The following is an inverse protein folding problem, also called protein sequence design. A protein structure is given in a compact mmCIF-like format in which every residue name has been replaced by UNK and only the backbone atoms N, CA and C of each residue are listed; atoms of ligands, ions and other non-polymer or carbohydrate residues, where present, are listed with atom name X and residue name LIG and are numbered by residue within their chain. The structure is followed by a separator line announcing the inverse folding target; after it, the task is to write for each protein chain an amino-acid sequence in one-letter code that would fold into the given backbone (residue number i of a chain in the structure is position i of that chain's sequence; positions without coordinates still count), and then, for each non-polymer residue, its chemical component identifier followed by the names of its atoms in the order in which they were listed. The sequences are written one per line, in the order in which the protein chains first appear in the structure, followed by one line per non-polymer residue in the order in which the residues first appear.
data_IF_171767971055
#
_entry.id   IF_171767971055
#
_cell.length_a   1.000
_cell.length_b   1.000
_cell.length_c   1.000
_cell.angle_alpha   90.00
_cell.angle_beta   90.00
_cell.angle_gamma   90.00
#
_symmetry.space_group_name_H-M   'P 1'
#
loop_
_entity.id
_entity.type
_entity.pdbx_description
1 polymer ?
#
# COMPACT_ATOMS: atom_id res chain seq x y z
N UNK A 1 19.70 19.17 20.10
CA UNK A 1 20.21 19.84 21.33
C UNK A 1 19.81 18.66 22.10
N UNK A 2 20.76 19.07 23.52
CA UNK A 2 21.79 17.98 24.03
C UNK A 2 20.66 17.21 25.19
N UNK A 3 21.43 15.94 25.31
CA UNK A 3 21.61 15.06 26.98
C UNK A 3 22.27 13.91 26.60
N UNK A 4 23.83 13.90 26.66
CA UNK A 4 24.87 13.08 27.23
C UNK A 4 24.33 11.48 27.79
N UNK A 5 24.82 10.82 27.92
CA UNK A 5 25.01 9.85 29.12
C UNK A 5 26.43 9.14 28.99
N UNK A 6 27.21 9.60 29.99
CA UNK A 6 28.18 9.04 31.00
C UNK A 6 28.51 7.26 30.42
N UNK A 7 29.64 7.43 29.91
CA UNK A 7 30.42 5.70 30.25
C UNK A 7 30.41 5.34 31.85
N UNK A 8 30.17 4.62 32.75
CA UNK A 8 31.16 4.05 33.45
C UNK A 8 31.47 2.56 33.31
N UNK A 9 32.86 2.23 32.90
CA UNK A 9 33.25 0.89 32.57
C UNK A 9 33.43 0.50 34.58
N UNK A 10 32.66 -1.24 34.22
CA UNK A 10 33.38 -1.76 35.21
C UNK A 10 33.63 -3.36 34.58
N UNK A 11 34.99 -3.37 34.12
CA UNK A 11 35.34 -4.61 33.93
C UNK A 11 35.44 -5.68 35.07
N UNK A 12 34.84 -7.32 34.58
CA UNK A 12 35.47 -8.52 35.95
C UNK A 12 35.13 -9.32 35.13
N UNK A 13 36.32 -9.79 34.14
CA UNK A 13 36.49 -10.97 33.64
C UNK A 13 35.78 -12.52 33.67
N UNK A 14 36.08 -12.80 32.60
CA UNK A 14 35.88 -14.50 32.28
C UNK A 14 36.97 -15.09 32.74
N UNK A 15 36.68 -16.45 33.35
CA UNK A 15 37.18 -17.78 33.46
C UNK A 15 36.01 -19.26 32.98
N UNK A 16 36.40 -19.61 31.67
CA UNK A 16 37.51 -20.95 31.68
C UNK A 16 36.51 -22.33 32.00
N UNK A 17 36.00 -22.98 30.82
CA UNK A 17 36.09 -24.46 31.17
C UNK A 17 34.75 -25.66 30.44
N UNK A 18 35.17 -26.15 29.48
CA UNK A 18 35.66 -27.23 29.03
C UNK A 18 34.24 -28.15 29.27
N UNK A 19 33.75 -28.82 27.89
CA UNK A 19 33.88 -30.06 27.48
C UNK A 19 32.76 -31.36 27.45
N UNK A 20 32.59 -31.95 26.00
CA UNK A 20 32.08 -33.24 25.91
C UNK A 20 30.50 -33.83 26.48
N UNK A 21 29.98 -34.81 25.29
CA UNK A 21 30.20 -35.60 24.41
C UNK A 21 29.00 -36.26 24.34
N UNK A 22 28.77 -36.22 22.77
CA UNK A 22 28.31 -37.46 22.41
C UNK A 22 26.71 -38.29 22.92
N UNK A 23 25.98 -38.68 21.93
CA UNK A 23 24.74 -39.74 21.34
C UNK A 23 23.84 -40.10 20.89
N UNK A 24 23.64 -39.86 19.73
CA UNK A 24 23.57 -41.35 18.54
C UNK A 24 22.28 -41.81 19.36
N UNK A 25 20.97 -41.80 18.65
CA UNK A 25 20.08 -43.34 18.60
C UNK A 25 19.37 -42.79 17.66
N UNK A 26 18.89 -43.48 16.82
CA UNK A 26 17.60 -44.01 15.60
C UNK A 26 16.35 -44.52 16.08
N UNK A 27 15.70 -44.54 15.13
CA UNK A 27 14.20 -44.33 15.13
C UNK A 27 13.65 -45.90 15.64
N UNK A 28 12.18 -46.34 15.81
CA UNK A 28 11.49 -46.73 15.05
C UNK A 28 10.15 -45.97 14.70
N UNK A 29 9.11 -46.29 13.62
CA UNK A 29 8.00 -46.14 12.56
C UNK A 29 7.26 -46.51 13.53
N UNK A 30 5.72 -45.78 13.29
CA UNK A 30 4.50 -46.28 13.51
C UNK A 30 3.60 -46.37 14.40
N UNK A 31 2.40 -44.93 14.86
CA UNK A 31 1.32 -45.56 14.96
C UNK A 31 0.04 -44.12 14.18
N UNK A 32 -0.36 -44.38 13.70
CA UNK A 32 -1.66 -43.25 13.11
C UNK A 32 -2.36 -43.14 14.37
N UNK A 33 -3.21 -42.16 14.54
CA UNK A 33 -3.98 -41.73 15.02
C UNK A 33 -4.43 -39.77 14.20
N UNK A 34 -5.57 -39.72 13.56
CA UNK A 34 -6.29 -38.22 13.33
C UNK A 34 -6.85 -37.71 14.65
N UNK A 35 -7.52 -36.60 15.09
CA UNK A 35 -8.29 -36.04 15.22
C UNK A 35 -8.02 -34.73 14.77
N UNK A 36 -8.68 -34.21 13.93
CA UNK A 36 -9.99 -33.82 13.63
C UNK A 36 -10.38 -32.48 14.80
N UNK A 37 -10.32 -31.39 14.48
CA UNK A 37 -10.54 -30.03 14.75
C UNK A 37 -10.49 -28.88 14.02
N UNK A 38 -11.40 -28.55 13.17
CA UNK A 38 -11.29 -27.16 12.47
C UNK A 38 -10.92 -25.91 12.52
N UNK A 39 -9.87 -26.04 11.76
CA UNK A 39 -9.34 -25.31 10.85
C UNK A 39 -10.71 -23.95 10.46
N UNK A 40 -11.22 -23.33 11.06
CA UNK A 40 -12.32 -22.35 11.23
C UNK A 40 -11.68 -21.02 10.47
N UNK A 41 -11.81 -21.06 8.91
CA UNK A 41 -12.64 -20.14 8.15
C UNK A 41 -11.57 -18.67 8.41
N UNK A 42 -10.78 -18.08 7.57
CA UNK A 42 -10.39 -17.11 6.85
C UNK A 42 -11.51 -16.71 6.04
N UNK A 43 -12.07 -15.88 6.40
CA UNK A 43 -13.14 -14.63 5.21
C UNK A 43 -13.26 -15.50 4.25
N UNK A 44 -14.37 -16.70 4.14
CA UNK A 44 -15.31 -16.63 3.02
C UNK A 44 -16.15 -15.70 2.48
N UNK A 45 -15.33 -15.40 1.28
CA UNK A 45 -16.60 -14.46 0.57
C UNK A 45 -16.33 -14.90 -0.73
N UNK A 46 -15.89 -16.17 -1.36
CA UNK A 46 -16.65 -16.32 -2.86
C UNK A 46 -17.92 -17.38 -2.84
N UNK A 47 -19.00 -16.96 -3.45
CA UNK A 47 -20.25 -17.40 -4.27
C UNK A 47 -20.94 -16.20 -3.88
N UNK A 48 -20.69 -15.52 -4.69
CA UNK A 48 -22.50 -15.30 -6.20
C UNK A 48 -21.26 -14.28 -6.90
N UNK A 49 -21.06 -15.38 -7.78
CA UNK A 49 -20.89 -15.41 -9.05
C UNK A 49 -22.69 -15.42 -9.86
N UNK A 50 -23.11 -14.38 -10.16
CA UNK A 50 -24.23 -14.88 -11.30
C UNK A 50 -24.49 -12.98 -11.81
N UNK A 51 -24.31 -12.67 -13.02
CA UNK A 51 -24.99 -12.39 -14.18
C UNK A 51 -24.51 -10.82 -14.21
N UNK A 52 -23.44 -10.33 -13.95
CA UNK A 52 -23.07 -9.26 -14.72
C UNK A 52 -21.89 -8.97 -15.11
N UNK A 53 -21.58 -8.71 -16.34
CA UNK A 53 -20.04 -8.65 -16.90
C UNK A 53 -18.92 -7.11 -16.32
N UNK A 54 -18.75 -7.79 -15.46
CA UNK A 54 -17.73 -6.59 -15.12
C UNK A 54 -16.77 -5.91 -16.19
N UNK A 55 -16.90 -4.65 -16.43
CA UNK A 55 -16.39 -3.79 -16.90
C UNK A 55 -14.93 -3.59 -16.96
N UNK A 56 -14.26 -4.24 -15.92
CA UNK A 56 -12.73 -3.80 -15.36
C UNK A 56 -12.10 -4.97 -16.17
N UNK A 57 -10.68 -4.82 -16.79
CA UNK A 57 -10.03 -5.54 -17.48
C UNK A 57 -9.77 -7.02 -16.43
N UNK A 58 -9.67 -8.37 -16.50
CA UNK A 58 -9.17 -8.97 -15.77
C UNK A 58 -7.73 -8.74 -15.60
N UNK A 59 -7.00 -8.21 -14.10
CA UNK A 59 -5.71 -8.71 -13.74
C UNK A 59 -5.18 -9.42 -14.80
N UNK A 60 -4.01 -9.46 -15.18
CA UNK A 60 -3.37 -10.51 -15.87
C UNK A 60 -1.69 -9.75 -15.54
N UNK A 61 -1.14 -10.54 -14.67
CA UNK A 61 -0.14 -10.56 -13.80
C UNK A 61 0.69 -11.90 -14.90
N UNK A 62 0.54 -12.23 -15.39
CA UNK A 62 1.39 -12.71 -16.91
C UNK A 62 1.73 -11.90 -17.78
N UNK A 63 2.96 -11.90 -18.08
CA UNK A 63 3.70 -11.50 -19.31
C UNK A 63 4.57 -9.94 -19.08
N UNK A 64 5.24 -9.94 -18.13
CA UNK A 64 6.91 -9.03 -18.46
C UNK A 64 7.57 -10.31 -17.80
N UNK A 65 8.11 -10.50 -19.56
CA UNK A 65 9.72 -11.17 -19.95
C UNK A 65 10.60 -10.80 -18.77
N UNK A 66 10.47 -10.40 -17.96
CA UNK A 66 11.69 -8.96 -16.84
C UNK A 66 12.94 -10.44 -15.65
N UNK A 67 13.51 -9.82 -16.52
CA UNK A 67 15.22 -10.07 -15.71
C UNK A 67 15.33 -9.57 -14.21
N UNK A 68 13.78 -9.26 -13.50
CA UNK A 68 14.21 -8.73 -11.78
C UNK A 68 12.98 -9.66 -11.09
N UNK A 69 13.37 -9.76 -10.06
CA UNK A 69 12.19 -10.99 -8.69
C UNK A 69 10.96 -9.84 -9.07
N UNK A 70 9.70 -11.09 -8.90
CA UNK A 70 8.74 -10.78 -9.05
C UNK A 70 8.42 -9.97 -7.50
N UNK A 71 7.19 -8.79 -7.35
CA UNK A 71 6.34 -8.63 -5.88
C UNK A 71 6.43 -9.72 -5.04
N UNK A 72 5.87 -10.92 -5.82
CA UNK A 72 6.18 -11.79 -4.17
C UNK A 72 7.23 -12.33 -3.47
N UNK A 73 8.39 -12.42 -4.67
CA UNK A 73 9.43 -12.89 -4.09
C UNK A 73 10.15 -11.51 -3.22
N UNK A 74 9.64 -10.59 -3.39
CA UNK A 74 10.15 -9.32 -2.16
C UNK A 74 9.30 -9.33 -0.90
N UNK A 75 8.05 -9.95 -0.93
CA UNK A 75 7.12 -10.14 0.36
C UNK A 75 7.29 -11.23 0.75
N UNK A 76 6.72 -11.14 2.40
CA UNK A 76 7.06 -11.92 3.29
C UNK A 76 6.21 -11.88 4.66
N UNK A 77 5.87 -13.13 5.26
CA UNK A 77 5.06 -12.66 6.22
C UNK A 77 5.47 -13.43 7.50
N UNK A 78 5.86 -12.88 9.01
CA UNK A 78 5.99 -13.74 9.78
C UNK A 78 5.64 -13.29 10.82
N UNK A 79 5.44 -14.17 12.19
CA UNK A 79 4.01 -14.15 12.88
C UNK A 79 5.44 -14.72 14.42
N UNK A 80 5.06 -14.18 15.07
CA UNK A 80 6.34 -13.88 16.52
C UNK A 80 5.09 -14.19 17.75
N UNK A 81 5.33 -15.31 18.17
CA UNK A 81 4.57 -15.90 19.67
C UNK A 81 5.20 -15.25 20.55
N UNK A 82 5.02 -14.59 21.80
CA UNK A 82 5.85 -14.50 22.84
C UNK A 82 4.82 -15.45 24.33
N UNK A 83 5.62 -16.36 24.74
CA UNK A 83 4.76 -16.96 25.93
C UNK A 83 5.20 -16.42 26.88
N UNK A 84 4.21 -16.97 28.30
CA UNK A 84 4.27 -15.96 29.70
C UNK A 84 4.59 -14.64 29.39
N UNK A 85 4.11 -13.46 28.36
CA UNK A 85 3.85 -12.24 28.62
C UNK A 85 4.23 -11.46 29.67
N UNK A 86 2.97 -11.90 30.84
CA UNK A 86 2.66 -11.05 31.97
C UNK A 86 3.97 -11.12 33.15
N UNK A 87 4.81 -12.21 32.41
CA UNK A 87 5.87 -12.27 33.57
C UNK A 87 7.53 -11.94 32.93
N UNK A 88 7.19 -11.37 31.57
CA UNK A 88 8.44 -10.47 31.13
C UNK A 88 8.46 -9.15 31.70
N UNK A 89 9.73 -9.14 32.66
CA UNK A 89 10.23 -7.92 33.03
C UNK A 89 11.21 -7.55 32.61
N UNK A 90 11.35 -7.86 31.01
CA UNK A 90 12.72 -7.44 30.15
C UNK A 90 12.21 -6.06 29.82
N UNK A 91 13.54 -4.96 29.87
CA UNK A 91 12.77 -3.73 29.01
C UNK A 91 12.44 -3.79 28.10
N UNK A 92 13.34 -4.80 27.05
CA UNK A 92 12.78 -4.69 25.45
C UNK A 92 13.11 -6.61 24.99
N UNK A 93 12.32 -6.69 24.26
CA UNK A 93 12.17 -7.70 24.01
C UNK A 93 12.68 -7.82 22.08
N UNK A 94 13.82 -9.19 21.38
CA UNK A 94 13.78 -9.34 20.21
C UNK A 94 13.10 -10.91 19.57
N UNK A 95 12.74 -10.87 18.28
CA UNK A 95 12.20 -12.16 17.84
C UNK A 95 12.99 -12.62 16.95
N UNK A 96 13.60 -13.95 16.90
CA UNK A 96 13.68 -14.58 15.54
C UNK A 96 14.23 -13.55 14.57
N UNK A 97 15.39 -13.56 14.08
CA UNK A 97 15.44 -13.00 12.93
C UNK A 97 14.94 -13.81 11.48
N UNK A 98 13.98 -13.15 10.16
CA UNK A 98 13.16 -13.33 9.34
C UNK A 98 13.70 -13.15 7.99
N UNK A 99 14.19 -13.70 6.91
CA UNK A 99 14.09 -13.31 5.67
C UNK A 99 12.96 -12.57 4.73
N UNK A 100 13.51 -11.53 4.32
CA UNK A 100 12.28 -10.65 3.41
C UNK A 100 12.91 -9.84 2.27
N UNK A 101 12.47 -10.40 0.81
CA UNK A 101 13.06 -9.74 -0.33
C UNK A 101 14.60 -9.77 -0.19
N UNK A 102 15.32 -10.34 0.23
CA UNK A 102 16.91 -10.80 0.52
C UNK A 102 17.25 -9.57 1.63
N UNK A 103 16.65 -9.50 2.75
CA UNK A 103 17.20 -9.01 3.38
C UNK A 103 16.75 -9.56 5.20
N UNK A 104 17.39 -9.23 6.18
CA UNK A 104 17.08 -10.10 7.02
C UNK A 104 16.31 -8.95 8.18
N UNK A 105 15.21 -9.33 8.29
CA UNK A 105 14.28 -8.25 9.62
C UNK A 105 14.34 -8.86 11.06
N UNK A 106 13.97 -8.27 12.05
CA UNK A 106 13.58 -8.40 13.26
C UNK A 106 12.84 -7.87 13.69
N UNK A 107 11.80 -8.13 14.77
CA UNK A 107 10.33 -7.63 15.52
C UNK A 107 10.69 -7.27 16.58
N UNK A 108 11.57 -5.44 17.30
CA UNK A 108 11.57 -5.28 18.60
C UNK A 108 10.16 -4.62 19.13
N UNK A 109 9.99 -5.27 20.44
CA UNK A 109 8.93 -4.63 21.78
C UNK A 109 9.94 -4.14 22.46
N UNK A 110 9.02 -3.26 23.30
CA UNK A 110 9.10 -2.68 24.45
C UNK A 110 7.68 -3.01 25.20
N UNK A 111 7.64 -4.09 25.77
CA UNK A 111 6.56 -4.62 26.40
C UNK A 111 5.81 -3.34 27.17
N UNK A 112 6.75 -2.55 28.04
CA UNK A 112 6.21 -1.16 28.95
C UNK A 112 6.01 -0.25 28.72
N UNK A 113 6.85 0.05 27.33
CA UNK A 113 6.57 1.17 26.52
C UNK A 113 8.11 1.94 26.11
N UNK A 114 8.92 2.65 25.10
CA UNK A 114 10.09 2.68 24.99
C UNK A 114 10.58 3.86 25.92
N UNK A 115 9.97 5.14 25.20
CA UNK A 115 10.07 6.36 25.17
C UNK A 115 8.77 7.48 26.34
N UNK A 116 7.31 6.12 26.17
CA UNK A 116 6.36 6.60 26.54
C UNK A 116 5.86 5.32 27.11
N UNK A 117 5.58 6.03 28.68
CA UNK A 117 4.70 4.85 29.41
C UNK A 117 3.79 3.97 28.90
N UNK A 118 3.31 3.36 29.81
CA UNK A 118 1.71 2.48 29.50
C UNK A 118 1.47 2.14 27.98
N UNK A 119 2.14 2.00 26.89
CA UNK A 119 2.07 1.53 25.94
C UNK A 119 3.11 0.59 25.61
N UNK A 120 2.52 -0.45 24.95
CA UNK A 120 3.40 -1.53 24.32
C UNK A 120 3.81 -0.46 22.64
N UNK A 121 5.30 -0.19 22.49
CA UNK A 121 5.73 -0.23 21.48
C UNK A 121 6.75 -1.02 20.61
N UNK A 122 6.24 -1.10 19.15
CA UNK A 122 6.56 -2.07 18.32
C UNK A 122 7.44 -1.71 17.29
N UNK A 123 8.47 -2.33 16.50
CA UNK A 123 9.74 -1.86 15.49
C UNK A 123 9.97 -2.55 14.82
N UNK A 124 9.97 -2.54 13.53
CA UNK A 124 10.67 -3.70 12.32
C UNK A 124 12.19 -2.91 12.78
N UNK A 125 13.04 -3.99 12.81
CA UNK A 125 14.50 -3.84 12.34
C UNK A 125 15.34 -4.26 11.59
N UNK A 126 16.36 -3.60 10.68
CA UNK A 126 17.13 -4.61 10.22
C UNK A 126 18.18 -5.59 11.00
N UNK A 127 18.52 -6.68 11.14
CA UNK A 127 19.24 -8.28 11.75
C UNK A 127 20.51 -7.76 12.00
N UNK A 128 20.91 -7.42 10.77
CA UNK A 128 22.24 -7.71 10.06
C UNK A 128 23.04 -5.92 9.95
N UNK A 129 22.20 -5.10 10.52
CA UNK A 129 22.49 -3.48 10.21
C UNK A 129 24.18 -2.86 10.45
N UNK A 130 24.91 -3.97 11.63
CA UNK A 130 26.51 -3.35 11.73
C UNK A 130 26.69 -3.98 11.08
N UNK A 131 27.01 -4.94 10.11
CA UNK A 131 27.67 -5.94 8.61
C UNK A 131 27.25 -5.41 7.47
N UNK A 132 26.50 -4.20 7.51
CA UNK A 132 26.37 -3.59 6.30
C UNK A 132 27.20 -2.78 5.54
N UNK A 133 27.47 -3.07 4.66
CA UNK A 133 28.61 -1.40 4.14
C UNK A 133 28.21 -0.29 4.07
N UNK A 134 29.32 0.94 4.29
CA UNK A 134 28.58 2.20 4.92
C UNK A 134 27.40 2.19 3.38
N UNK A 135 26.60 3.22 3.62
CA UNK A 135 25.68 3.94 2.36
C UNK A 135 24.70 3.10 2.24
N UNK A 136 24.38 1.81 2.74
CA UNK A 136 23.24 0.93 2.75
C UNK A 136 21.87 1.45 3.00
N UNK A 137 20.90 1.53 1.98
CA UNK A 137 19.68 1.36 2.95
C UNK A 137 18.81 0.49 2.09
N UNK A 138 17.59 0.32 2.53
CA UNK A 138 16.67 -0.91 2.52
C UNK A 138 15.03 0.41 2.41
N UNK A 139 14.05 0.04 0.83
CA UNK A 139 12.81 0.50 0.87
C UNK A 139 12.13 -0.49 1.33
N UNK A 140 11.01 -0.18 2.34
CA UNK A 140 10.06 -1.40 2.57
C UNK A 140 9.04 -0.40 3.19
N UNK A 141 7.90 -1.34 2.61
CA UNK A 141 6.09 -1.15 3.46
C UNK A 141 6.14 -2.50 4.25
N UNK A 142 5.47 -1.93 5.58
CA UNK A 142 5.20 -2.87 6.27
C UNK A 142 3.88 -2.74 7.35
N UNK A 143 3.13 -3.66 7.71
CA UNK A 143 1.89 -3.83 8.04
C UNK A 143 3.00 -4.83 9.60
N UNK A 144 2.62 -4.20 10.74
CA UNK A 144 2.65 -5.07 12.03
C UNK A 144 1.27 -5.05 13.32
N UNK A 145 1.00 -6.13 13.40
CA UNK A 145 -0.61 -6.59 14.04
C UNK A 145 -0.20 -7.52 14.98
N UNK A 146 -0.94 -6.56 16.28
CA UNK A 146 -1.00 -7.07 17.21
C UNK A 146 -1.97 -8.24 17.29
N UNK A 147 -2.48 -9.58 17.06
CA UNK A 147 -3.88 -10.34 17.37
C UNK A 147 -4.27 -10.59 18.41
N UNK A 148 -5.60 -10.52 18.33
CA UNK A 148 -7.09 -10.82 19.31
C UNK A 148 -7.43 -11.66 19.08
N UNK A 149 -7.84 -12.64 19.86
CA UNK A 149 -8.61 -13.31 19.55
C UNK A 149 -10.36 -13.55 18.94
N UNK A 150 -10.32 -12.48 18.49
CA UNK A 150 -11.58 -11.66 17.99
C UNK A 150 -10.76 -11.24 16.73
N UNK A 151 -10.41 -12.17 15.40
CA UNK A 151 -9.55 -10.94 14.24
C UNK A 151 -10.14 -10.20 14.15
N UNK A 152 -11.61 -9.24 13.93
CA UNK A 152 -11.87 -8.10 13.52
C UNK A 152 -11.36 -7.01 14.54
N UNK A 153 -11.33 -7.31 15.42
CA UNK A 153 -10.65 -6.93 16.91
C UNK A 153 -9.04 -6.26 17.18
N UNK A 154 -8.22 -7.27 16.10
CA UNK A 154 -7.05 -7.09 16.09
C UNK A 154 -6.73 -5.68 15.40
N UNK A 155 -5.41 -5.22 15.99
CA UNK A 155 -4.97 -4.30 15.55
C UNK A 155 -3.83 -4.10 14.64
N UNK A 156 -3.73 -3.41 13.76
CA UNK A 156 -3.11 -3.04 12.37
C UNK A 156 -2.48 -1.38 12.52
N UNK A 157 -1.28 -1.62 12.09
CA UNK A 157 -0.62 -0.36 11.76
C UNK A 157 0.72 -0.38 10.75
N UNK A 158 0.14 0.70 9.58
CA UNK A 158 1.10 0.42 8.50
C UNK A 158 1.85 1.18 8.02
N UNK A 159 3.13 0.88 7.48
CA UNK A 159 4.09 2.28 7.16
C UNK A 159 5.07 1.82 6.26
N UNK A 160 5.74 2.90 5.48
CA UNK A 160 6.28 3.36 4.25
C UNK A 160 7.86 3.59 5.02
N UNK A 161 8.76 3.18 4.72
CA UNK A 161 10.41 3.73 5.57
C UNK A 161 11.32 3.05 4.94
N UNK A 162 12.22 3.94 4.78
CA UNK A 162 13.60 3.52 4.32
C UNK A 162 14.84 3.75 5.62
N UNK A 163 15.01 2.21 5.60
CA UNK A 163 15.91 2.12 6.68
C UNK A 163 17.03 2.52 6.05
N UNK A 164 18.37 2.91 7.30
CA UNK A 164 19.33 2.95 6.65
C UNK A 164 20.47 3.00 8.31
N UNK A 165 21.88 3.63 8.37
CA UNK A 165 22.30 3.33 9.18
C UNK A 165 22.24 3.59 10.41
N UNK A 166 21.68 4.97 10.23
CA UNK A 166 21.39 5.52 11.90
C UNK A 166 19.51 5.68 11.94
N UNK A 167 18.85 5.06 11.14
CA UNK A 167 16.95 4.12 11.01
C UNK A 167 17.21 3.21 10.98
N UNK A 168 17.88 2.06 11.45
CA UNK A 168 18.18 0.76 11.04
C UNK A 168 16.39 0.10 11.58
N UNK A 169 15.75 0.80 12.71
CA UNK A 169 14.83 0.58 13.56
C UNK A 169 13.75 1.60 12.92
N UNK A 170 12.30 1.33 12.72
CA UNK A 170 11.15 2.12 12.85
C UNK A 170 9.83 1.27 13.17
N UNK A 171 9.16 2.17 13.40
CA UNK A 171 7.76 1.43 14.19
C UNK A 171 7.01 3.01 14.97
N UNK A 172 6.24 2.29 15.78
CA UNK A 172 5.22 3.00 16.65
C UNK A 172 5.82 2.96 18.34
N UNK A 173 6.00 3.91 18.77
CA UNK A 173 6.11 4.35 20.54
C UNK A 173 5.23 3.62 21.15
N UNK A 174 3.91 4.66 20.25
CA UNK A 174 2.53 4.19 21.04
C UNK A 174 1.43 3.32 20.15
N UNK A 175 2.16 1.97 19.69
CA UNK A 175 1.24 1.00 19.33
C UNK A 175 0.08 0.63 19.99
N UNK A 176 -0.11 0.21 21.50
CA UNK A 176 -1.13 -0.12 22.00
C UNK A 176 -1.17 0.30 23.32
N UNK A 177 -2.06 0.98 24.31
CA UNK A 177 -2.58 1.35 25.87
C UNK A 177 -2.26 -0.67 26.14
N UNK A 178 -1.23 -0.19 27.37
CA UNK A 178 -1.58 -1.83 27.96
C UNK A 178 -2.53 -2.47 28.47
N UNK A 179 -3.54 -1.34 29.11
CA UNK A 179 -4.66 -1.75 29.34
C UNK A 179 -5.31 -2.14 28.61
N UNK A 180 -5.75 -2.21 27.16
CA UNK A 180 -6.42 -2.82 26.18
C UNK A 180 -5.99 -4.14 25.83
N UNK A 181 -4.55 -4.94 25.92
CA UNK A 181 -4.18 -5.88 25.86
C UNK A 181 -4.79 -7.22 26.76
N UNK A 182 -5.65 -6.67 27.86
CA UNK A 182 -6.14 -7.91 28.40
C UNK A 182 -7.72 -8.23 27.56
N UNK A 183 -8.05 -7.25 26.76
CA UNK A 183 -9.60 -7.52 26.30
C UNK A 183 -9.12 -8.26 24.73
N UNK A 184 -8.91 -9.21 25.19
CA UNK A 184 -8.54 -10.48 24.27
C UNK A 184 -7.04 -10.69 23.31
N UNK A 185 -6.40 -9.64 23.30
CA UNK A 185 -4.57 -9.76 22.62
C UNK A 185 -3.74 -10.52 23.49
N UNK A 186 -3.89 -11.01 24.88
CA UNK A 186 -3.34 -11.87 25.04
C UNK A 186 -3.95 -13.28 25.65
N UNK A 187 -3.71 -13.77 24.85
CA UNK A 187 -4.77 -15.44 24.87
C UNK A 187 -3.96 -16.73 25.77
N UNK A 188 -4.12 -17.48 26.57
CA UNK A 188 -3.32 -17.99 27.56
C UNK A 188 -2.39 -17.88 27.76
N UNK A 189 -1.79 -16.44 28.17
CA UNK A 189 -0.62 -15.55 28.08
C UNK A 189 0.36 -15.50 27.27
N UNK A 190 0.00 -16.00 26.34
CA UNK A 190 0.38 -15.73 25.07
C UNK A 190 0.00 -14.45 24.22
N UNK A 191 0.97 -13.25 23.87
CA UNK A 191 0.85 -12.38 22.67
C UNK A 191 1.67 -12.76 21.51
N UNK A 192 0.46 -12.28 20.17
CA UNK A 192 0.51 -12.66 18.96
C UNK A 192 0.54 -12.03 17.90
N UNK A 193 2.86 -12.02 17.71
CA UNK A 193 2.28 -10.77 16.47
C UNK A 193 2.73 -10.78 15.17
N UNK A 194 1.98 -10.24 13.95
CA UNK A 194 2.41 -10.57 13.19
C UNK A 194 2.85 -9.52 12.35
N UNK A 195 3.83 -9.69 11.34
CA UNK A 195 4.66 -8.55 10.47
C UNK A 195 4.06 -8.83 9.05
N UNK A 196 3.92 -8.31 8.07
CA UNK A 196 4.18 -8.77 6.26
C UNK A 196 4.90 -7.02 6.47
N UNK A 197 5.78 -7.55 5.84
CA UNK A 197 6.79 -6.91 4.60
C UNK A 197 7.17 -6.90 3.32
N UNK A 198 6.77 -6.01 2.33
CA UNK A 198 7.41 -5.71 1.06
C UNK A 198 8.55 -4.83 0.78
N UNK A 199 9.59 -5.22 0.46
CA UNK A 199 10.27 -4.54 -0.06
C UNK A 199 10.85 -4.08 -1.13
N UNK A 200 10.23 -3.01 -1.17
CA UNK A 200 10.37 -1.69 -2.79
C UNK A 200 11.69 -1.30 -3.67
N UNK A 201 11.89 -2.03 -4.28
CA UNK A 201 13.70 -1.68 -5.28
C UNK A 201 12.97 -0.64 -6.28
N UNK A 202 13.66 0.81 -5.75
CA UNK A 202 13.99 1.57 -6.61
C UNK A 202 14.41 1.41 -7.83
N UNK A 203 14.03 1.67 -9.51
CA UNK A 203 13.98 1.16 -10.59
C UNK A 203 13.85 2.76 -11.25
N UNK A 204 15.20 3.30 -11.34
CA UNK A 204 15.50 3.92 -12.27
C UNK A 204 14.56 4.46 -13.80
N UNK A 205 14.25 3.21 -14.27
CA UNK A 205 13.73 3.00 -15.56
C UNK A 205 12.46 2.39 -15.42
N UNK A 206 11.57 2.00 -14.21
CA UNK A 206 10.34 1.30 -13.74
C UNK A 206 10.14 2.18 -12.63
N UNK A 207 9.56 3.29 -12.46
CA UNK A 207 9.17 3.55 -10.73
C UNK A 207 8.17 2.97 -10.75
N UNK A 208 7.88 1.62 -10.66
CA UNK A 208 6.34 1.17 -10.42
C UNK A 208 6.71 -0.28 -10.29
N UNK A 209 7.36 -0.70 -9.32
CA UNK A 209 6.60 -2.32 -9.20
C UNK A 209 6.23 -2.57 -7.53
N UNK A 210 5.10 -2.91 -7.65
CA UNK A 210 3.98 -2.21 -6.50
C UNK A 210 3.88 -4.02 -5.90
N UNK A 211 3.20 -3.62 -4.56
CA UNK A 211 2.93 -3.98 -3.72
C UNK A 211 2.26 -5.80 -4.04
N UNK A 212 2.46 -7.18 -3.22
CA UNK A 212 2.38 -8.39 -3.75
C UNK A 212 0.93 -8.31 -3.88
N UNK A 213 0.10 -9.33 -4.67
CA UNK A 213 -1.30 -8.29 -5.45
C UNK A 213 -2.53 -8.85 -4.29
N UNK A 214 -1.95 -9.90 -3.15
CA UNK A 214 -2.60 -10.21 -1.57
C UNK A 214 -2.48 -8.75 -1.11
N UNK A 215 -1.61 -8.64 -0.39
CA UNK A 215 -0.91 -7.55 -0.18
C UNK A 215 -1.78 -6.17 -0.25
N UNK A 216 -1.29 -5.85 -1.57
CA UNK A 216 -2.15 -4.92 -2.19
C UNK A 216 -3.54 -4.77 -1.76
N UNK A 217 -4.47 -5.49 -1.98
CA UNK A 217 -5.77 -6.06 -2.00
C UNK A 217 -6.54 -5.68 -0.13
N UNK A 218 -5.61 -6.34 0.13
CA UNK A 218 -5.60 -6.42 1.56
C UNK A 218 -5.51 -4.46 2.29
N UNK A 219 -4.57 -3.45 1.67
CA UNK A 219 -4.36 -2.25 2.21
C UNK A 219 -5.52 -1.66 1.21
N UNK A 220 -5.67 -1.70 -0.21
CA UNK A 220 -7.28 -1.06 -0.58
C UNK A 220 -8.24 -1.10 -0.08
N UNK A 221 -8.79 -2.47 0.35
CA UNK A 221 -10.28 -2.42 1.66
C UNK A 221 -10.01 -1.35 2.44
N UNK A 222 -8.64 -1.22 2.91
CA UNK A 222 -8.83 -0.41 3.93
C UNK A 222 -8.66 1.00 3.81
N UNK A 223 -7.45 1.69 2.51
CA UNK A 223 -7.57 2.76 2.15
C UNK A 223 -8.13 3.42 0.71
N UNK A 224 -8.99 2.78 0.39
CA UNK A 224 -9.42 3.17 -0.75
C UNK A 224 -10.10 4.45 -1.03
N UNK A 225 -11.04 5.20 0.67
CA UNK A 225 -11.55 6.07 0.51
C UNK A 225 -10.29 7.14 0.23
N UNK A 226 -8.95 7.20 1.06
CA UNK A 226 -8.46 8.16 1.13
C UNK A 226 -7.96 7.75 -0.03
N UNK A 227 -7.32 6.94 -1.06
CA UNK A 227 -6.66 6.96 -2.53
C UNK A 227 -8.06 7.40 -3.06
N UNK A 228 -9.27 7.27 -3.31
CA UNK A 228 -9.81 7.88 -4.12
C UNK A 228 -10.15 9.70 -3.78
N UNK A 229 -9.79 10.17 -2.40
CA UNK A 229 -9.87 11.50 -2.25
C UNK A 229 -8.81 11.74 -2.42
N UNK A 230 -7.59 11.65 -2.45
CA UNK A 230 -6.10 12.19 -3.40
C UNK A 230 -6.42 12.36 -4.55
N UNK A 231 -7.01 11.03 -5.72
CA UNK A 231 -7.38 10.84 -7.38
C UNK A 231 -8.24 12.65 -7.66
N UNK A 232 -9.19 12.35 -6.31
CA UNK A 232 -10.20 13.49 -6.45
C UNK A 232 -9.62 14.85 -6.52
N UNK A 233 -8.84 15.17 -5.38
CA UNK A 233 -8.66 16.41 -4.97
C UNK A 233 -7.68 16.73 -6.55
N UNK A 234 -6.60 16.23 -6.80
CA UNK A 234 -6.07 16.36 -7.75
C UNK A 234 -6.94 16.66 -9.20
N UNK A 235 -8.05 15.59 -9.64
CA UNK A 235 -8.81 15.89 -10.51
C UNK A 235 -9.44 17.62 -10.65
N UNK A 236 -10.34 17.90 -9.53
CA UNK A 236 -10.77 18.79 -9.26
C UNK A 236 -9.97 19.88 -9.24
N UNK A 237 -8.51 20.03 -8.84
CA UNK A 237 -8.25 21.23 -8.91
C UNK A 237 -7.66 21.46 -10.53
N UNK A 238 -7.16 20.58 -10.52
CA UNK A 238 -6.75 20.71 -12.44
C UNK A 238 -7.63 21.02 -13.25
N UNK A 239 -9.28 20.53 -12.87
CA UNK A 239 -10.87 20.80 -13.41
C UNK A 239 -10.33 22.45 -13.23
N UNK A 240 -11.03 22.73 -12.49
CA UNK A 240 -10.66 24.18 -11.65
C UNK A 240 -9.84 25.33 -12.55
N UNK A 241 -9.12 25.07 -12.75
CA UNK A 241 -8.21 25.57 -13.26
C UNK A 241 -8.41 25.75 -15.10
N UNK A 242 -8.41 24.70 -15.56
CA UNK A 242 -9.08 24.30 -16.77
C UNK A 242 -10.20 25.51 -16.89
N UNK A 243 -11.49 25.41 -16.03
CA UNK A 243 -12.35 25.94 -16.17
C UNK A 243 -12.90 27.38 -15.86
N UNK A 244 -11.40 27.68 -15.32
CA UNK A 244 -11.13 29.36 -15.34
C UNK A 244 -10.54 29.66 -17.08
N UNK A 245 -9.82 29.03 -17.43
CA UNK A 245 -9.25 29.38 -18.78
C UNK A 245 -9.95 29.45 -19.96
N UNK A 246 -11.12 28.34 -19.54
CA UNK A 246 -12.09 28.70 -20.65
C UNK A 246 -13.46 29.36 -20.32
N UNK A 247 -13.46 30.43 -19.11
CA UNK A 247 -14.22 30.99 -19.12
C UNK A 247 -13.66 32.01 -19.48
N UNK A 248 -12.18 32.61 -19.15
CA UNK A 248 -11.98 33.46 -20.01
C UNK A 248 -11.78 33.83 -21.21
N UNK A 249 -13.31 33.83 -21.50
CA UNK A 249 -13.53 34.13 -22.95
C UNK A 249 -12.36 34.80 -24.12
N UNK A 250 -11.53 35.94 -23.99
CA UNK A 250 -10.28 36.63 -24.57
C UNK A 250 -9.63 36.16 -24.52
N UNK A 251 -8.99 35.70 -23.33
CA UNK A 251 -7.68 34.90 -23.56
C UNK A 251 -8.39 33.22 -24.30
N UNK A 252 -9.42 32.49 -23.82
CA UNK A 252 -9.05 30.96 -24.61
C UNK A 252 -9.59 31.75 -26.37
N UNK A 253 -10.09 32.72 -26.42
CA UNK A 253 -10.86 33.06 -28.16
C UNK A 253 -9.00 33.24 -29.04
N UNK A 254 -8.07 33.90 -28.30
CA UNK A 254 -6.81 33.75 -28.56
C UNK A 254 -6.05 32.55 -28.63
N UNK A 255 -5.92 31.86 -27.38
CA UNK A 255 -5.25 30.73 -27.30
C UNK A 255 -5.75 30.06 -28.61
N UNK A 256 -6.88 30.01 -28.65
CA UNK A 256 -7.60 28.84 -29.58
C UNK A 256 -7.35 29.25 -31.41
N UNK A 257 -6.89 30.84 -31.32
CA UNK A 257 -6.82 31.25 -32.82
C UNK A 257 -5.69 31.02 -32.98
N UNK A 258 -4.67 31.56 -31.92
CA UNK A 258 -3.31 30.67 -32.08
C UNK A 258 -3.02 29.72 -32.31
N UNK A 259 -3.93 28.44 -31.42
CA UNK A 259 -3.20 27.24 -31.62
C UNK A 259 -3.55 26.67 -33.41
N UNK A 260 -5.08 27.01 -33.90
CA UNK A 260 -5.27 27.09 -34.87
C UNK A 260 -4.55 27.60 -36.11
N UNK A 261 -4.22 28.60 -35.93
CA UNK A 261 -3.25 29.53 -36.99
C UNK A 261 -1.86 28.74 -36.90
N UNK A 262 -1.66 27.77 -36.31
CA UNK A 262 -0.21 27.09 -36.32
C UNK A 262 -0.33 26.13 -37.19
N UNK A 263 1.08 25.57 -37.51
CA UNK A 263 1.39 24.39 -38.92
C UNK A 263 1.04 23.36 -37.94
N UNK A 264 -0.11 22.41 -38.84
CA UNK A 264 0.16 21.25 -38.06
C UNK A 264 1.17 20.28 -37.97
N UNK A 265 2.39 20.38 -38.45
CA UNK A 265 3.59 19.67 -38.25
C UNK A 265 3.98 20.12 -36.38
N UNK A 266 3.72 21.45 -36.38
CA UNK A 266 4.17 21.88 -35.25
C UNK A 266 3.40 21.43 -33.90
N UNK A 267 1.69 21.17 -34.48
CA UNK A 267 1.45 21.18 -33.24
C UNK A 267 1.22 19.50 -32.66
N UNK A 268 1.93 18.85 -34.13
CA UNK A 268 1.80 17.34 -33.90
C UNK A 268 2.99 17.32 -32.86
N UNK A 269 4.12 17.91 -32.61
CA UNK A 269 5.19 17.96 -31.91
C UNK A 269 4.88 18.55 -30.97
N UNK A 270 3.82 19.70 -30.67
CA UNK A 270 3.48 19.98 -29.06
C UNK A 270 2.94 19.20 -28.41
N UNK A 271 1.78 18.15 -29.30
CA UNK A 271 0.73 17.74 -28.40
C UNK A 271 1.67 16.37 -27.76
N UNK A 272 2.89 16.07 -28.13
CA UNK A 272 3.81 15.04 -28.02
C UNK A 272 5.13 15.01 -26.81
N UNK A 273 4.78 13.91 -25.55
CA UNK A 273 5.98 14.05 -24.53
C UNK A 273 6.27 13.10 -23.98
N UNK A 274 7.66 12.80 -24.01
CA UNK A 274 8.30 11.33 -23.68
C UNK A 274 7.92 11.21 -22.15
N UNK A 275 7.29 9.87 -22.59
CA UNK A 275 6.77 8.65 -21.27
C UNK A 275 7.28 9.31 -19.87
N UNK A 276 9.18 8.59 -19.80
CA UNK A 276 9.58 8.94 -18.43
C UNK A 276 9.60 10.32 -18.36
N UNK A 277 9.30 11.80 -18.82
CA UNK A 277 8.83 12.99 -18.49
C UNK A 277 7.95 13.13 -17.95
N UNK A 278 6.67 12.18 -18.55
CA UNK A 278 5.24 12.50 -17.42
C UNK A 278 5.43 11.83 -16.44
N UNK A 279 6.12 10.41 -16.14
CA UNK A 279 6.34 9.53 -15.37
C UNK A 279 7.13 10.45 -14.05
N UNK A 280 8.28 10.85 -14.81
CA UNK A 280 9.07 12.04 -13.20
C UNK A 280 7.60 12.94 -12.85
N UNK A 281 6.65 13.64 -13.05
CA UNK A 281 6.47 14.81 -12.68
C UNK A 281 5.01 13.93 -11.67
N UNK A 282 4.63 12.40 -12.35
CA UNK A 282 3.85 11.55 -11.92
C UNK A 282 4.16 11.17 -10.22
N UNK A 283 5.25 10.92 -10.61
CA UNK A 283 5.96 10.03 -9.10
C UNK A 283 6.13 11.60 -7.87
N UNK A 284 6.91 12.55 -8.42
CA UNK A 284 7.00 13.61 -7.73
C UNK A 284 5.90 14.32 -7.33
N UNK A 285 4.53 14.01 -7.90
CA UNK A 285 3.14 14.52 -7.66
C UNK A 285 2.60 13.82 -6.60
N UNK A 286 2.34 12.34 -6.62
CA UNK A 286 1.74 11.52 -6.16
C UNK A 286 2.35 10.47 -4.88
N UNK A 287 4.07 10.05 -5.70
CA UNK A 287 4.50 9.75 -4.59
C UNK A 287 5.05 10.43 -3.22
N UNK A 288 4.76 9.59 -1.68
CA UNK A 288 4.70 10.19 -0.78
C UNK A 288 5.35 9.36 0.08
N UNK A 289 7.09 8.88 0.41
CA UNK A 289 7.87 8.49 0.87
C UNK A 289 7.73 7.59 2.20
N UNK A 290 6.66 8.84 2.98
CA UNK A 290 6.11 8.36 4.04
C UNK A 290 4.40 7.52 4.24
N UNK A 291 4.01 8.04 3.11
CA UNK A 291 2.52 7.62 2.68
C UNK A 291 2.03 6.38 2.24
N UNK A 292 1.98 5.56 2.80
CA UNK A 292 1.00 3.84 2.30
C UNK A 292 0.18 4.32 1.53
N UNK A 293 -0.64 5.47 1.33
CA UNK A 293 -1.71 5.81 0.18
C UNK A 293 -0.79 5.89 -0.92
N UNK A 294 0.22 6.46 -1.10
CA UNK A 294 0.60 6.96 -2.19
C UNK A 294 1.50 5.61 -2.96
N UNK A 295 1.54 4.40 -2.36
CA UNK A 295 2.22 3.35 -3.03
C UNK A 295 0.87 2.66 -3.60
N UNK A 296 -0.14 2.98 -3.36
CA UNK A 296 -1.48 2.71 -3.94
C UNK A 296 -1.79 3.09 -5.03
N UNK A 297 -1.65 5.02 -4.94
CA UNK A 297 -2.32 5.64 -5.84
C UNK A 297 -1.45 5.28 -6.96
N UNK A 298 0.22 5.41 -6.60
CA UNK A 298 1.26 4.74 -7.88
C UNK A 298 0.86 3.53 -8.45
N UNK A 299 0.71 2.32 -7.64
CA UNK A 299 0.43 0.99 -8.44
C UNK A 299 -1.17 1.39 -9.68
N UNK A 300 -1.88 2.33 -9.10
CA UNK A 300 -3.06 2.40 -9.83
C UNK A 300 -3.07 2.87 -10.90
N UNK A 301 -2.34 4.52 -11.34
CA UNK A 301 -1.42 5.09 -12.15
C UNK A 301 -0.77 4.16 -13.30
N UNK A 302 0.36 3.09 -11.93
CA UNK A 302 0.84 2.28 -13.25
C UNK A 302 -0.25 1.13 -13.49
N UNK A 303 -1.00 0.72 -13.51
CA UNK A 303 -1.59 -0.27 -14.21
C UNK A 303 -2.73 0.25 -15.16
N UNK A 304 -3.16 1.86 -15.03
CA UNK A 304 -3.48 2.76 -16.18
C UNK A 304 -2.65 3.07 -16.93
N UNK A 305 -1.36 3.04 -16.84
CA UNK A 305 -0.65 3.08 -18.22
C UNK A 305 -0.15 2.06 -18.35
N UNK A 306 -0.43 1.01 -17.95
CA UNK A 306 0.08 -0.80 -18.67
C UNK A 306 -1.54 -1.00 -19.67
N UNK A 307 -2.65 -0.22 -19.35
CA UNK A 307 -3.88 -0.61 -20.01
C UNK A 307 -3.77 0.15 -21.56
N UNK A 308 -3.35 1.62 -21.25
CA UNK A 308 -3.00 2.51 -22.25
C UNK A 308 -2.25 1.84 -23.25
N UNK A 309 -0.89 0.99 -22.87
CA UNK A 309 0.41 0.25 -23.43
C UNK A 309 -0.37 -0.74 -24.47
N UNK A 310 -1.13 -1.27 -23.83
CA UNK A 310 -2.05 -2.52 -24.17
C UNK A 310 -2.77 -2.27 -25.34
N UNK A 311 -3.79 -1.36 -25.03
CA UNK A 311 -4.57 -0.76 -26.31
C UNK A 311 -3.81 0.26 -27.76
N UNK A 312 -2.81 0.46 -27.23
CA UNK A 312 -1.89 1.17 -28.38
C UNK A 312 -1.24 -0.33 -29.19
N UNK A 313 -0.64 -1.28 -28.67
CA UNK A 313 -0.18 -2.43 -29.39
C UNK A 313 -2.06 -3.06 -30.26
N UNK A 314 -2.48 -3.23 -29.39
CA UNK A 314 -3.82 -4.15 -30.27
C UNK A 314 -4.58 -2.87 -30.96
N UNK A 315 -4.67 -1.73 -31.28
CA UNK A 315 -5.19 -0.64 -31.76
C UNK A 315 -4.57 -0.96 -33.32
N UNK A 316 -4.37 -2.05 -34.26
CA UNK A 316 -4.69 -2.61 -35.57
C UNK A 316 -5.55 -3.04 -36.11
N UNK A 317 -6.34 -3.11 -34.98
CA UNK A 317 -7.55 -4.06 -35.64
C UNK A 317 -8.98 -3.05 -34.30
N UNK A 318 -9.16 -2.26 -34.93
CA UNK A 318 -10.73 -1.38 -34.52
C UNK A 318 -11.47 -1.46 -35.81
N UNK A 319 -12.95 -1.66 -36.03
CA UNK A 319 -13.54 -0.92 -37.16
C UNK A 319 -14.39 0.44 -36.46
N UNK A 320 -14.95 0.81 -37.93
CA UNK A 320 -15.37 2.34 -37.29
C UNK A 320 -16.40 2.56 -36.23
N UNK A 321 -16.49 3.00 -35.65
CA UNK A 321 -17.37 3.87 -34.25
C UNK A 321 -18.42 4.97 -34.44
N UNK A 322 -19.62 4.82 -33.94
CA UNK A 322 -20.32 5.89 -33.71
C UNK A 322 -20.60 6.77 -32.66
N UNK A 323 -21.26 8.13 -32.66
CA UNK A 323 -21.65 9.33 -31.65
C UNK A 323 -21.66 8.49 -30.41
N UNK A 324 -22.09 7.25 -30.20
CA UNK A 324 -22.16 6.92 -28.24
C UNK A 324 -20.54 6.76 -27.69
N UNK A 325 -19.96 6.76 -28.40
CA UNK A 325 -18.73 6.51 -28.28
C UNK A 325 -17.99 7.00 -26.85
N UNK A 326 -18.64 8.89 -27.58
CA UNK A 326 -17.01 10.06 -27.38
C UNK A 326 -16.60 10.22 -26.06
N UNK A 327 -16.96 9.32 -24.82
CA UNK A 327 -16.73 9.65 -22.95
C UNK A 327 -16.06 8.16 -22.94
N UNK A 328 -15.73 7.04 -23.85
CA UNK A 328 -14.82 6.07 -23.92
C UNK A 328 -13.53 6.57 -24.36
N UNK A 329 -13.36 6.99 -25.42
CA UNK A 329 -12.71 7.31 -26.19
C UNK A 329 -11.01 7.99 -25.36
N UNK A 330 -9.84 6.91 -25.78
CA UNK A 330 -8.65 7.40 -24.02
C UNK A 330 -8.44 8.81 -24.80
N UNK A 331 -8.04 9.87 -24.42
CA UNK A 331 -7.82 11.22 -24.18
C UNK A 331 -6.38 11.09 -24.54
N UNK A 332 -5.74 10.62 -24.43
CA UNK A 332 -3.88 10.33 -24.67
C UNK A 332 -4.00 8.72 -24.98
N UNK A 333 -3.35 8.75 -26.01
CA UNK A 333 -2.50 7.60 -26.63
C UNK A 333 -0.61 7.38 -26.15
N UNK A 334 -0.11 6.14 -26.45
CA UNK A 334 1.35 5.28 -26.05
C UNK A 334 1.63 6.02 -27.39
N UNK A 335 2.35 5.91 -28.16
CA UNK A 335 3.61 6.07 -29.37
C UNK A 335 4.63 5.75 -28.86
N UNK A 336 5.12 4.52 -29.21
CA UNK A 336 6.43 4.09 -28.52
C UNK A 336 6.80 4.18 -27.62
N UNK A 337 7.72 5.27 -27.41
CA UNK A 337 8.11 5.76 -25.91
C UNK A 337 7.81 7.50 -25.70
N UNK A 338 6.48 7.91 -26.24
CA UNK A 338 5.63 9.53 -26.10
C UNK A 338 4.17 8.81 -25.96
N UNK A 339 3.74 10.04 -24.93
CA UNK A 339 2.32 10.42 -24.90
C UNK A 339 2.12 11.24 -25.91
N UNK A 340 0.99 10.54 -26.48
CA UNK A 340 0.57 11.34 -28.26
C UNK A 340 -1.05 12.00 -27.23
N UNK A 341 -1.67 13.32 -27.28
CA UNK A 341 -3.04 13.80 -27.53
C UNK A 341 -3.79 12.81 -28.63
N UNK A 342 -4.57 12.25 -28.12
CA UNK A 342 -5.69 11.57 -29.48
C UNK A 342 -6.49 12.26 -30.20
N UNK A 343 -6.83 13.54 -29.94
CA UNK A 343 -7.42 14.28 -30.89
C UNK A 343 -7.27 15.57 -30.68
N UNK A 344 -7.85 16.66 -30.97
CA UNK A 344 -7.78 18.29 -31.03
C UNK A 344 -7.11 18.80 -29.41
N UNK A 345 -6.36 19.39 -29.48
CA UNK A 345 -5.90 20.18 -28.08
C UNK A 345 -7.51 21.17 -27.43
N UNK A 346 -7.90 21.30 -28.35
CA UNK A 346 -9.07 22.24 -27.58
C UNK A 346 -10.02 21.45 -26.99
N UNK A 347 -10.73 20.31 -28.40
CA UNK A 347 -11.58 19.76 -28.05
C UNK A 347 -11.02 18.37 -26.55
N UNK A 348 -10.10 18.45 -26.63
CA UNK A 348 -9.90 17.49 -25.15
C UNK A 348 -9.60 18.29 -23.94
N UNK A 349 -9.24 19.46 -23.83
CA UNK A 349 -9.32 20.28 -22.92
C UNK A 349 -10.64 20.77 -22.47
N UNK A 350 -11.67 21.25 -23.53
CA UNK A 350 -12.61 21.29 -23.28
C UNK A 350 -13.64 19.70 -22.55
N UNK A 351 -13.02 18.81 -23.02
CA UNK A 351 -13.99 17.44 -22.44
C UNK A 351 -12.93 17.21 -21.43
N UNK A 352 -11.92 17.72 -20.73
CA UNK A 352 -11.07 17.24 -19.53
C UNK A 352 -12.21 18.22 -18.57
N UNK A 353 -12.00 19.41 -18.93
CA UNK A 353 -12.98 20.74 -17.88
C UNK A 353 -14.37 20.23 -17.76
N UNK A 354 -15.52 19.49 -18.84
CA UNK A 354 -16.65 18.81 -19.13
C UNK A 354 -16.80 17.36 -18.33
N UNK A 355 -16.05 16.70 -18.31
CA UNK A 355 -16.37 15.11 -17.55
C UNK A 355 -16.63 15.13 -16.89
N UNK A 356 -17.47 14.89 -15.69
CA UNK A 356 -17.87 14.87 -14.62
C UNK A 356 -16.95 12.98 -14.70
N UNK A 357 -15.92 12.56 -13.51
CA UNK A 357 -16.40 11.49 -12.74
C UNK A 357 -17.23 10.76 -13.00
N UNK A 358 -17.61 9.09 -13.16
CA UNK A 358 -18.65 8.31 -12.65
C UNK A 358 -18.49 8.50 -11.28
N UNK A 359 -19.86 9.38 -11.05
CA UNK A 359 -20.25 9.15 -9.67
C UNK A 359 -21.17 7.69 -9.31
N UNK A 360 -20.43 7.15 -8.66
CA UNK A 360 -21.45 5.90 -7.88
C UNK A 360 -21.73 6.72 -6.54
N UNK A 361 -23.39 7.15 -6.81
CA UNK A 361 -23.73 8.09 -6.37
C UNK A 361 -23.82 6.90 -4.64
N UNK A 362 -23.12 7.14 -3.77
CA UNK A 362 -23.56 6.34 -2.09
C UNK A 362 -24.64 7.18 -1.75
N UNK A 363 -25.78 6.63 -1.41
CA UNK A 363 -27.02 6.97 -0.88
C UNK A 363 -26.64 7.92 0.53
N UNK A 364 -26.81 8.70 0.51
CA UNK A 364 -26.77 9.83 1.09
C UNK A 364 -27.90 8.98 2.91
N UNK A 365 -27.11 8.15 3.94
CA UNK A 365 -28.32 7.93 4.83
C UNK A 365 -28.15 9.13 5.56
N UNK A 366 -29.47 9.91 5.76
CA UNK A 366 -29.75 10.60 6.87
C UNK A 366 -31.45 11.04 6.39
N UNK A 367 -32.18 10.29 6.33
CA UNK A 367 -33.88 10.05 6.80
C UNK A 367 -34.58 9.59 7.77
N UNK A 368 -34.66 9.66 8.56
CA UNK A 368 -35.21 8.61 9.87
C UNK A 368 -34.77 9.69 11.20
N UNK A 369 -35.68 10.85 11.30
CA UNK A 369 -35.84 11.41 12.43
C UNK A 369 -37.16 11.90 12.40
N UNK A 370 -38.47 11.29 12.88
CA UNK A 370 -39.68 11.49 13.53
C UNK A 370 -40.69 10.51 14.00
N UNK A 371 -40.10 9.97 15.29
CA UNK A 371 -41.27 9.35 15.57
C UNK A 371 -41.30 10.61 16.67
N UNK A 372 -42.46 11.01 16.87
CA UNK A 372 -43.26 11.62 17.57
C UNK A 372 -44.81 10.61 17.92
N UNK A 373 -44.84 9.90 19.09
CA UNK A 373 -46.13 8.88 19.04
C UNK A 373 -46.61 9.58 20.93
N UNK A 374 -47.44 10.69 20.59
CA UNK A 374 -48.72 11.24 21.79
C UNK A 374 -49.39 10.44 22.13
N UNK A 375 -49.37 10.02 23.38
CA UNK A 375 -50.53 9.05 24.09
C UNK A 375 -51.70 9.74 24.15
N UNK A 376 -52.69 9.23 23.31
CA UNK A 376 -54.22 9.28 23.68
C UNK A 376 -54.40 7.99 23.54
N UNK A 377 -55.47 6.93 23.95
CA UNK A 377 -56.73 7.34 24.98
C UNK A 377 -57.92 6.29 24.32
N UNK A 378 -58.90 6.08 25.23
CA UNK A 378 -59.21 4.57 24.96
C UNK A 378 -60.88 4.29 24.10
N UNK A 379 -61.37 3.04 24.44
CA UNK A 379 -63.14 2.83 23.80
C UNK A 379 -63.05 2.92 23.00
N UNK A 380 -64.24 1.96 22.32
CA UNK A 380 -64.78 0.94 23.50
C UNK A 380 -64.66 -0.44 23.34
#
# INVERSE_FOLDING_TARGET
MASDRIMVDTLTEDNGGDARSSSSEEMPSDQQSHPGDSLAEWRSSEQVENGTPSTSPAYSDNDDDDCGPRPSDLYGKFTWRIDNFSQINKRELRSNSFDVGGFKWYILIYPQGCDVCNHLSLFLCVANHDKLLPGWSHFAQFTIAVINRDPKKSKYSDTLHRFWKKEHDWGWKKFMELSKLHDGFIVEDVLTIKAQVQVIREKTDRPFRCLDGHYRRELIRVYLSNVEQVCRRFIDERRSKLSRLIEDKLGWSSFSGFWLAMDPSVRRHMTREKTETILKVIVKQFFIEKEVTSTLVIDSLYSGLKALEYQSKNKKAIPKLTETDARSTPMVLIDQDMFVLADDVIFLLERAALDTLPHQHLPTKDDKSSQNRTKVGTFP
#
